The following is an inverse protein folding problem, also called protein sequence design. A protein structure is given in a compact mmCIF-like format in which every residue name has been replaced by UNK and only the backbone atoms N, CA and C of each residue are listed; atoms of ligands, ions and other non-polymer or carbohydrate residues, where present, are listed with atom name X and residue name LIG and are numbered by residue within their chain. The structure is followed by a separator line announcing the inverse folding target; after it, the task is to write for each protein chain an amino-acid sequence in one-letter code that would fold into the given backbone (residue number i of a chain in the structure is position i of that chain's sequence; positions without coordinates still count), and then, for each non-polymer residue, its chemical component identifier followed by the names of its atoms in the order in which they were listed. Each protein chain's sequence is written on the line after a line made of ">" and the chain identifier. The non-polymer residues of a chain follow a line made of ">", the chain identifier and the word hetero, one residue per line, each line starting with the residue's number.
data_IF_621706070643
#
_entry.id   IF_621706070643
#
_cell.length_a   1.000
_cell.length_b   1.000
_cell.length_c   1.000
_cell.angle_alpha   90.00
_cell.angle_beta   90.00
_cell.angle_gamma   90.00
#
_symmetry.space_group_name_H-M   'P 1'
#
loop_
_entity.id
_entity.type
_entity.pdbx_description
1 polymer ?
#
# COMPACT_ATOMS: atom_id res chain seq x y z
N UNK A 1 12.47 -6.93 -12.88
CA UNK A 1 13.23 -5.78 -11.83
C UNK A 1 12.18 -5.12 -11.07
N UNK A 2 11.75 -5.48 -9.84
CA UNK A 2 10.86 -4.52 -9.12
C UNK A 2 11.68 -3.58 -8.19
N UNK A 3 11.63 -2.06 -8.69
CA UNK A 3 12.27 -0.95 -8.26
C UNK A 3 12.35 -1.54 -6.79
N UNK A 4 13.75 -1.37 -6.04
CA UNK A 4 13.95 -1.29 -4.88
C UNK A 4 14.26 0.28 -4.38
N UNK A 5 13.06 1.18 -3.85
CA UNK A 5 12.80 2.22 -3.98
C UNK A 5 12.00 2.45 -2.79
N UNK A 6 12.58 3.44 -1.77
CA UNK A 6 11.50 3.97 -0.48
C UNK A 6 10.22 4.68 -1.18
N UNK A 7 9.15 4.52 -1.09
CA UNK A 7 8.17 5.22 -1.73
C UNK A 7 7.48 5.51 -0.17
N UNK A 8 6.88 6.86 0.01
CA UNK A 8 6.04 7.21 0.71
C UNK A 8 4.73 7.36 0.53
N UNK A 9 4.08 6.56 1.27
CA UNK A 9 2.62 6.57 0.30
C UNK A 9 1.72 7.88 1.63
N UNK A 10 0.84 8.43 1.61
CA UNK A 10 -0.29 9.02 2.47
C UNK A 10 -1.40 8.33 2.72
N UNK A 11 -1.92 8.54 3.98
CA UNK A 11 -3.52 8.16 4.43
C UNK A 11 -4.14 9.28 4.95
N UNK A 12 -5.20 9.33 4.66
CA UNK A 12 -5.82 10.66 5.07
C UNK A 12 -6.53 10.31 6.53
N UNK A 13 -6.88 11.64 7.23
CA UNK A 13 -6.61 11.61 8.84
C UNK A 13 -7.37 10.22 9.21
N UNK A 14 -8.38 9.73 9.04
CA UNK A 14 -9.74 8.65 9.31
C UNK A 14 -9.03 7.46 8.84
N UNK A 15 -7.89 7.48 7.88
CA UNK A 15 -7.62 6.14 7.06
C UNK A 15 -6.26 5.28 7.98
N UNK A 16 -5.60 6.65 8.13
CA UNK A 16 -4.04 6.30 8.73
C UNK A 16 -4.26 5.44 9.91
N UNK A 17 -4.99 5.44 10.88
CA UNK A 17 -5.32 4.50 11.58
C UNK A 17 -5.79 2.93 11.37
N UNK A 18 -6.86 2.98 10.57
CA UNK A 18 -7.63 1.95 9.98
C UNK A 18 -6.53 1.11 8.71
N UNK A 19 -5.89 1.93 8.75
CA UNK A 19 -4.17 1.17 7.70
C UNK A 19 -3.23 0.44 8.34
N UNK A 20 -2.88 1.43 9.29
CA UNK A 20 -1.60 0.82 10.13
C UNK A 20 -2.15 -0.12 11.38
N UNK A 21 -2.97 -0.14 11.94
CA UNK A 21 -4.16 -1.27 12.60
C UNK A 21 -4.42 -2.28 12.19
N UNK A 22 -5.30 -1.91 11.14
CA UNK A 22 -6.25 -2.86 10.11
C UNK A 22 -5.82 -3.39 8.79
N UNK A 23 -5.46 -3.16 8.04
CA UNK A 23 -5.34 -3.27 6.57
C UNK A 23 -3.84 -3.94 6.38
N UNK A 24 -2.71 -3.03 6.47
CA UNK A 24 -1.85 -3.81 6.56
C UNK A 24 -1.47 -4.82 7.30
N UNK A 25 -1.46 -4.70 8.74
CA UNK A 25 -0.94 -6.40 8.82
C UNK A 25 -1.84 -7.32 8.80
N UNK A 26 -3.28 -7.15 8.26
CA UNK A 26 -4.07 -8.29 7.68
C UNK A 26 -3.41 -8.67 6.26
N UNK A 27 -2.39 -7.91 5.75
CA UNK A 27 -2.38 -8.40 4.53
C UNK A 27 -0.73 -9.16 4.82
N UNK A 28 -0.12 -8.87 5.96
CA UNK A 28 0.90 -9.84 6.56
C UNK A 28 2.06 -8.36 6.98
N UNK A 29 1.64 -7.54 6.58
CA UNK A 29 3.05 -6.39 6.72
C UNK A 29 3.26 -6.34 8.42
N UNK A 30 4.38 -5.90 8.53
CA UNK A 30 4.82 -5.36 9.95
C UNK A 30 5.40 -3.79 9.95
N UNK A 31 5.42 -3.33 10.62
CA UNK A 31 5.91 -2.28 11.20
C UNK A 31 7.10 -1.79 12.11
N UNK A 32 8.09 -0.88 11.46
CA UNK A 32 9.23 -0.50 12.35
C UNK A 32 9.08 0.83 13.70
N UNK A 33 8.49 -0.60 14.81
CA UNK A 33 8.53 0.53 15.90
C UNK A 33 9.13 1.79 15.73
N UNK A 34 10.68 1.85 15.54
CA UNK A 34 11.70 2.93 15.87
C UNK A 34 11.25 4.25 15.06
N UNK A 35 10.32 3.92 13.94
CA UNK A 35 9.89 5.02 12.73
C UNK A 35 8.26 4.97 12.48
N UNK A 36 7.85 4.86 13.79
CA UNK A 36 6.25 4.79 13.61
C UNK A 36 5.86 5.31 15.01
N UNK A 37 5.05 6.55 14.88
CA UNK A 37 4.34 7.12 16.13
C UNK A 37 2.72 7.73 15.23
N UNK A 38 2.30 8.34 16.17
CA UNK A 38 0.97 9.19 15.77
C UNK A 38 0.14 9.92 14.58
N UNK A 39 1.81 9.88 13.54
CA UNK A 39 1.73 10.79 12.52
C UNK A 39 2.58 9.38 11.52
N UNK A 40 2.85 8.85 11.91
CA UNK A 40 4.00 8.06 10.26
C UNK A 40 3.96 6.63 10.89
N UNK A 41 3.72 5.46 10.05
CA UNK A 41 4.18 4.36 9.85
C UNK A 41 4.80 4.08 8.99
N UNK A 42 6.39 3.24 9.76
CA UNK A 42 6.70 2.55 8.47
C UNK A 42 6.91 1.45 8.15
N UNK A 43 5.79 1.22 7.41
CA UNK A 43 5.51 -0.67 6.99
C UNK A 43 6.65 -1.12 5.74
N UNK A 44 6.92 -2.21 6.66
CA UNK A 44 8.34 -3.30 6.07
C UNK A 44 7.78 -4.00 4.83
N UNK A 45 8.28 -3.92 3.98
CA UNK A 45 8.06 -4.46 2.52
C UNK A 45 9.67 -5.56 2.76
N UNK A 46 10.32 -4.99 2.82
CA UNK A 46 11.76 -6.51 3.07
C UNK A 46 12.69 -5.44 3.89
N UNK A 47 13.71 -6.31 3.54
CA UNK A 47 14.86 -5.45 4.71
C UNK A 47 15.35 -4.35 4.26
N UNK A 48 15.09 -4.47 2.61
CA UNK A 48 16.13 -3.28 1.73
C UNK A 48 14.35 -1.91 1.49
N UNK A 49 13.48 -2.48 1.17
CA UNK A 49 11.74 -1.85 0.96
C UNK A 49 11.73 -1.29 2.29
N UNK A 50 10.80 0.13 2.14
CA UNK A 50 9.79 0.50 3.05
C UNK A 50 8.73 1.28 2.65
N UNK A 51 7.47 1.22 3.23
CA UNK A 51 6.24 2.60 2.64
C UNK A 51 6.32 3.38 4.07
N UNK A 52 6.30 4.16 3.90
CA UNK A 52 5.99 5.30 4.70
C UNK A 52 4.88 5.56 4.70
N UNK A 53 3.73 5.55 5.66
CA UNK A 53 1.97 6.03 5.50
C UNK A 53 2.17 7.03 6.28
N UNK A 54 2.18 8.29 5.59
CA UNK A 54 1.87 9.34 6.57
C UNK A 54 0.46 10.25 6.96
N UNK A 55 0.07 10.70 7.76
CA UNK A 55 -0.93 11.37 8.15
C UNK A 55 -0.99 12.48 6.80
N UNK A 56 -2.41 12.89 6.53
CA UNK A 56 -2.17 13.77 5.27
C UNK A 56 -1.64 15.14 6.04
N UNK A 57 -1.72 15.85 6.83
CA UNK A 57 -0.88 17.01 7.55
C UNK A 57 0.37 17.26 7.46
N UNK A 58 0.93 16.27 7.72
CA UNK A 58 2.72 15.68 7.96
C UNK A 58 3.26 15.32 6.51
N UNK A 59 2.33 14.85 5.45
CA UNK A 59 2.61 14.57 4.17
C UNK A 59 3.14 16.08 3.50
N UNK A 60 1.97 16.82 3.52
CA UNK A 60 2.26 18.61 2.87
C UNK A 60 3.51 19.28 3.54
N UNK A 61 3.99 18.73 4.49
CA UNK A 61 5.61 19.56 5.16
C UNK A 61 6.58 18.63 3.93
N UNK A 62 5.95 17.50 2.87
CA UNK A 62 7.62 16.99 2.08
C UNK A 62 7.52 17.39 1.08
N UNK A 63 5.90 18.28 0.23
CA UNK A 63 5.70 18.92 -0.67
C UNK A 63 4.86 19.78 -0.93
N UNK A 64 5.37 20.72 -2.04
CA UNK A 64 4.48 21.81 -2.61
C UNK A 64 3.36 21.78 -3.16
N UNK A 65 3.36 20.88 -3.67
CA UNK A 65 2.34 20.08 -4.97
C UNK A 65 1.05 19.92 -4.35
N UNK A 66 -0.29 20.36 -4.92
CA UNK A 66 -1.69 19.36 -3.97
C UNK A 66 -1.75 17.90 -4.73
N UNK A 67 -1.88 17.42 -3.41
CA UNK A 67 -2.42 16.14 -3.40
C UNK A 67 -3.25 15.80 -3.75
N UNK A 68 -2.45 14.23 -4.74
CA UNK A 68 -3.74 13.44 -5.97
C UNK A 68 -5.13 12.66 -5.36
N UNK A 69 -5.89 13.43 -5.82
CA UNK A 69 -7.07 13.00 -5.44
C UNK A 69 -7.49 10.85 -6.38
N UNK A 70 -7.43 10.18 -5.37
CA UNK A 70 -6.89 8.67 -5.20
C UNK A 70 -8.23 8.34 -5.61
N UNK A 71 -9.25 9.12 -5.68
CA UNK A 71 -11.28 8.85 -6.28
C UNK A 71 -10.69 8.68 -7.57
N UNK A 72 -10.16 9.91 -8.33
CA UNK A 72 -10.22 9.98 -10.18
C UNK A 72 -8.86 9.68 -10.96
N UNK A 73 -7.91 9.61 -9.90
CA UNK A 73 -5.93 9.58 -10.41
C UNK A 73 -5.08 8.75 -10.00
N UNK A 74 -4.43 7.78 -10.70
CA UNK A 74 -3.48 6.86 -10.06
C UNK A 74 -2.10 7.85 -10.45
N UNK A 75 -1.48 8.42 -9.15
CA UNK A 75 -0.38 8.86 -9.02
C UNK A 75 0.81 7.82 -9.14
N UNK A 76 0.93 6.63 -8.62
CA UNK A 76 1.77 5.41 -8.36
C UNK A 76 1.05 4.17 -8.75
N UNK A 77 1.96 3.37 -9.06
CA UNK A 77 1.26 2.03 -9.14
C UNK A 77 2.33 1.21 -8.11
N UNK A 78 2.18 0.22 -7.42
CA UNK A 78 2.88 -0.32 -6.17
C UNK A 78 3.09 -1.85 -6.98
N UNK A 79 4.23 -2.46 -7.12
CA UNK A 79 3.99 -3.72 -7.42
C UNK A 79 4.57 -5.27 -6.69
N UNK A 80 4.20 -5.48 -5.78
CA UNK A 80 4.80 -6.55 -4.75
C UNK A 80 4.83 -8.23 -5.47
N UNK A 81 6.52 -8.70 -5.48
CA UNK A 81 6.38 -10.27 -6.16
C UNK A 81 5.73 -11.29 -5.27
N UNK A 82 5.29 -12.10 -6.05
CA UNK A 82 4.57 -13.07 -4.95
C UNK A 82 5.47 -14.72 -5.73
N UNK A 83 5.78 -15.70 -4.51
CA UNK A 83 6.16 -16.60 -5.00
C UNK A 83 5.25 -17.74 -5.84
N UNK A 84 3.90 -17.43 -5.80
CA UNK A 84 3.27 -18.41 -6.57
C UNK A 84 1.84 -17.75 -7.11
N UNK A 85 1.20 -18.14 -8.00
CA UNK A 85 -0.52 -17.69 -8.13
C UNK A 85 -1.16 -17.83 -6.89
N UNK A 86 -1.56 -18.94 -6.35
CA UNK A 86 -1.72 -19.05 -4.64
C UNK A 86 -1.67 -18.14 -4.08
N UNK A 87 -0.34 -17.36 -3.64
CA UNK A 87 -0.01 -16.25 -3.11
C UNK A 87 -0.67 -14.75 -3.54
N UNK A 88 -0.87 -14.58 -4.51
CA UNK A 88 -1.00 -13.21 -5.27
C UNK A 88 -3.00 -13.48 -5.03
N UNK A 89 -3.30 -15.02 -5.17
CA UNK A 89 -4.60 -14.42 -4.60
C UNK A 89 -5.18 -14.24 -3.11
N UNK A 90 -4.19 -14.70 -2.72
CA UNK A 90 -4.49 -15.06 -1.13
C UNK A 90 -4.26 -13.33 -0.87
N UNK A 91 -3.03 -13.09 -1.24
CA UNK A 91 -3.07 -11.47 -1.00
C UNK A 91 -3.98 -10.38 -1.38
N UNK A 92 -4.52 -10.53 -2.55
CA UNK A 92 -5.99 -9.65 -3.17
C UNK A 92 -6.83 -10.11 -2.25
N UNK A 93 -7.29 -11.33 -1.83
CA UNK A 93 -8.58 -11.40 -1.20
C UNK A 93 -8.32 -11.05 0.33
N UNK A 94 -6.88 -11.17 0.74
CA UNK A 94 -6.96 -10.48 2.22
C UNK A 94 -7.38 -9.10 2.31
N UNK A 95 -6.79 -8.16 0.85
CA UNK A 95 -7.11 -6.84 0.67
C UNK A 95 -8.45 -6.52 0.90
N UNK A 96 -9.09 -7.38 -0.05
CA UNK A 96 -10.48 -7.02 -0.26
C UNK A 96 -11.42 -7.07 1.14
N UNK A 97 -10.87 -8.21 1.68
CA UNK A 97 -12.00 -8.76 3.19
C UNK A 97 -11.34 -7.68 4.31
N UNK A 98 -10.08 -6.93 4.11
CA UNK A 98 -9.68 -5.76 4.80
C UNK A 98 -10.58 -4.50 4.85
N UNK A 99 -11.44 -4.25 3.22
CA UNK A 99 -11.93 -2.96 3.09
C UNK A 99 -11.59 -2.35 1.97
N UNK A 100 -10.19 -3.17 1.45
CA UNK A 100 -9.92 -2.53 0.18
C UNK A 100 -10.81 -2.75 -0.97
N UNK A 101 -10.59 -2.60 -2.27
CA UNK A 101 -11.33 -2.77 -4.07
C UNK A 101 -10.47 -3.18 -4.88
N UNK A 102 -11.71 -4.12 -5.49
CA UNK A 102 -10.08 -5.14 -6.95
C UNK A 102 -10.17 -3.57 -7.87
N UNK A 103 -9.13 -3.33 -8.02
CA UNK A 103 -8.45 -2.24 -9.24
C UNK A 103 -8.98 -3.05 -10.52
N UNK A 104 -8.12 -4.07 -10.83
CA UNK A 104 -8.60 -4.45 -12.45
C UNK A 104 -8.71 -6.40 -12.46
N UNK A 105 -9.63 -6.71 -13.08
CA UNK A 105 -9.72 -8.32 -13.21
C UNK A 105 -8.01 -9.13 -13.23
N UNK A 106 -7.62 -9.99 -12.64
CA UNK A 106 -6.66 -10.90 -12.77
C UNK A 106 -6.04 -10.96 -14.28
N UNK A 107 -4.22 -10.58 -13.97
CA UNK A 107 -4.33 -11.01 -15.38
C UNK A 107 -3.25 -12.00 -15.90
N UNK A 108 -3.44 -12.69 -16.34
CA UNK A 108 -2.50 -14.34 -16.61
C UNK A 108 -1.93 -13.85 -17.99
N UNK A 109 -0.57 -13.91 -17.99
CA UNK A 109 0.19 -14.02 -19.30
C UNK A 109 0.90 -15.47 -19.53
N UNK A 110 0.48 -16.01 -18.87
CA UNK A 110 0.86 -17.51 -18.75
C UNK A 110 2.50 -17.51 -17.57
N UNK A 111 3.57 -16.59 -18.41
CA UNK A 111 4.86 -16.42 -17.46
C UNK A 111 4.65 -15.46 -16.51
N UNK A 112 3.22 -14.93 -16.22
CA UNK A 112 3.18 -13.81 -15.54
C UNK A 112 2.03 -13.60 -15.02
N UNK A 113 1.56 -13.91 -13.87
CA UNK A 113 0.51 -13.35 -13.02
C UNK A 113 0.16 -12.64 -12.19
N UNK A 114 -0.88 -11.82 -12.25
CA UNK A 114 -0.60 -10.60 -11.57
C UNK A 114 -2.47 -10.23 -11.47
N UNK A 115 -2.80 -9.15 -9.71
CA UNK A 115 -4.10 -8.81 -9.60
C UNK A 115 -3.64 -7.68 -8.99
N UNK A 116 -4.60 -6.85 -9.07
CA UNK A 116 -4.57 -5.81 -7.98
C UNK A 116 -5.30 -5.11 -7.70
N UNK A 117 -5.29 -4.43 -6.58
CA UNK A 117 -6.56 -3.76 -5.77
C UNK A 117 -6.12 -2.68 -5.05
N UNK A 118 -7.31 -1.41 -4.52
CA UNK A 118 -7.04 -0.26 -4.40
C UNK A 118 -7.11 -0.59 -2.82
N UNK A 119 -6.28 -0.21 -2.13
CA UNK A 119 -6.56 0.04 -0.42
C UNK A 119 -7.27 1.07 0.11
N UNK A 120 -7.57 1.10 1.87
CA UNK A 120 -8.24 2.41 1.97
C UNK A 120 -8.52 3.76 1.66
N UNK A 121 -7.15 3.91 1.39
CA UNK A 121 -7.01 5.07 0.42
C UNK A 121 -7.53 5.20 -0.85
N UNK A 122 -7.44 4.27 -1.59
CA UNK A 122 -7.67 4.34 -2.90
C UNK A 122 -6.34 4.38 -3.69
N UNK A 123 -5.49 4.05 -3.07
CA UNK A 123 -3.52 3.70 -3.75
C UNK A 123 -3.23 2.13 -4.30
#
# INVERSE_FOLDING_TARGET
>A
MCLDGQVAGYSSGAGFGCATSGFAPKLGFGFDPKFTDDKAACMIISEEAYVMLLDEPFFKTFTRRELCDTAKHTEALFALSCGSRAEVDGMVNRAIAAGGKHAMDPQDHGFMYGWSFYDLDGH
#
